data_IF_073029603338
#
_entry.id   IF_073029603338
#
_cell.length_a   1.000
_cell.length_b   1.000
_cell.length_c   1.000
_cell.angle_alpha   90.00
_cell.angle_beta   90.00
_cell.angle_gamma   90.00
#
_symmetry.space_group_name_H-M   'P 1'
#
loop_
_entity.id
_entity.type
_entity.pdbx_description
1 polymer ?
#
# COMPACT_ATOMS: atom_id res chain seq x y z
N UNK A 1 10.64 -18.21 11.48
CA UNK A 1 10.57 -16.59 11.08
C UNK A 1 9.22 -16.30 11.60
N UNK A 2 9.07 -15.39 12.52
CA UNK A 2 7.63 -15.51 12.53
C UNK A 2 7.13 -14.36 11.81
N UNK A 3 5.80 -14.56 11.33
CA UNK A 3 4.97 -14.15 10.62
C UNK A 3 4.01 -13.05 10.86
N UNK A 4 3.57 -12.04 10.55
CA UNK A 4 2.65 -11.75 10.66
C UNK A 4 1.43 -11.99 10.17
N UNK A 5 0.73 -12.63 11.20
CA UNK A 5 -0.93 -13.16 10.31
C UNK A 5 -1.93 -12.16 10.31
N UNK A 6 -1.43 -11.16 9.07
CA UNK A 6 -2.72 -10.47 9.14
C UNK A 6 -4.11 -10.56 8.61
N UNK A 7 -4.03 -12.05 8.07
CA UNK A 7 -5.17 -11.97 7.65
C UNK A 7 -6.16 -13.01 8.62
N UNK A 8 -5.29 -13.69 9.64
CA UNK A 8 -6.13 -14.23 10.61
C UNK A 8 -6.62 -13.55 11.31
N UNK A 9 -5.91 -11.65 11.34
CA UNK A 9 -6.17 -11.13 12.88
C UNK A 9 -7.93 -10.29 11.78
N UNK A 10 -7.88 -10.21 10.67
CA UNK A 10 -8.77 -9.40 9.69
C UNK A 10 -10.01 -10.92 9.59
N UNK A 11 -10.01 -11.91 10.60
CA UNK A 11 -11.24 -13.06 9.80
C UNK A 11 -12.35 -12.84 10.59
N UNK A 12 -12.44 -12.05 11.81
CA UNK A 12 -13.52 -11.64 12.19
C UNK A 12 -14.41 -10.48 11.55
N UNK A 13 -13.93 -9.64 10.73
CA UNK A 13 -14.07 -8.91 9.50
C UNK A 13 -14.62 -9.59 8.26
N UNK A 14 -13.88 -9.89 7.30
CA UNK A 14 -14.24 -11.01 6.34
C UNK A 14 -12.41 -10.94 5.66
N UNK A 15 -12.74 -11.40 4.31
CA UNK A 15 -11.72 -11.74 3.53
C UNK A 15 -10.37 -10.07 2.99
N UNK A 16 -9.34 -10.59 4.24
CA UNK A 16 -8.19 -9.90 3.55
C UNK A 16 -7.87 -9.56 1.92
N UNK A 17 -7.70 -8.30 1.19
CA UNK A 17 -7.36 -8.37 0.25
C UNK A 17 -6.48 -7.53 -0.31
N UNK A 18 -5.10 -7.93 -0.37
CA UNK A 18 -4.06 -7.43 -0.84
C UNK A 18 -3.90 -6.07 -1.94
N UNK A 19 -3.05 -4.85 -1.60
CA UNK A 19 -3.72 -4.20 -2.13
C UNK A 19 -2.12 -3.31 -2.54
N UNK A 20 -2.17 -2.46 -3.32
CA UNK A 20 -1.28 -1.37 -3.70
C UNK A 20 0.42 -1.95 -4.36
N UNK A 21 1.65 -1.45 -3.83
CA UNK A 21 3.13 -2.12 -3.94
C UNK A 21 2.92 -3.37 -3.92
N UNK A 22 2.35 -3.62 -2.31
CA UNK A 22 2.21 -5.01 -2.05
C UNK A 22 1.64 -6.13 -2.61
N UNK A 23 0.43 -5.91 -3.63
CA UNK A 23 -0.04 -7.01 -4.25
C UNK A 23 0.67 -7.09 -5.78
N UNK A 24 1.48 -5.84 -5.96
CA UNK A 24 2.08 -5.62 -7.02
C UNK A 24 3.08 -6.13 -7.06
N UNK A 25 3.86 -6.38 -6.03
CA UNK A 25 5.17 -6.85 -5.64
C UNK A 25 6.04 -6.04 -5.69
N UNK A 26 5.46 -4.74 -6.10
CA UNK A 26 6.76 -3.62 -6.36
C UNK A 26 7.16 -2.74 -5.18
N UNK A 27 6.82 -3.48 -3.74
CA UNK A 27 6.99 -3.10 -2.18
C UNK A 27 8.64 -2.36 -2.53
N UNK A 28 9.27 -1.17 -1.94
CA UNK A 28 10.84 -1.17 -1.68
C UNK A 28 11.29 -1.29 -0.48
N UNK A 29 9.55 -1.10 0.61
CA UNK A 29 9.65 -0.52 2.06
C UNK A 29 8.67 -1.36 3.04
N UNK A 30 9.02 -1.58 4.09
CA UNK A 30 7.97 -2.00 5.06
C UNK A 30 6.60 -1.32 4.97
N UNK A 31 5.75 -1.34 4.18
CA UNK A 31 4.26 -1.00 3.83
C UNK A 31 3.70 -1.81 2.67
N UNK A 32 2.44 -2.41 3.58
CA UNK A 32 1.59 -3.27 3.69
C UNK A 32 0.21 -2.77 3.35
N UNK A 33 -0.34 -2.74 2.14
CA UNK A 33 -2.14 -2.61 1.70
C UNK A 33 -2.55 -3.15 1.64
N UNK A 34 -3.90 -3.32 2.70
CA UNK A 34 -4.86 -4.28 2.19
C UNK A 34 -5.99 -3.91 2.71
N UNK A 35 -7.07 -4.26 1.94
CA UNK A 35 -8.42 -4.13 1.72
C UNK A 35 -9.09 -5.09 2.75
N UNK A 36 -10.22 -4.97 3.32
CA UNK A 36 -11.29 -5.43 4.15
C UNK A 36 -12.57 -4.64 3.94
N UNK A 37 -13.86 -5.78 4.20
CA UNK A 37 -14.91 -5.66 3.79
C UNK A 37 -15.06 -4.28 4.96
N UNK A 38 -16.96 -3.43 4.74
CA UNK A 38 -16.76 -2.79 5.78
C UNK A 38 -16.96 -3.27 7.53
N UNK A 39 -16.72 -2.39 8.17
CA UNK A 39 -16.15 -2.95 9.47
C UNK A 39 -16.00 -1.59 10.55
N UNK A 40 -16.54 -2.20 11.83
CA UNK A 40 -16.69 -0.73 12.95
C UNK A 40 -15.45 -0.70 13.08
N UNK A 41 -15.65 0.02 14.27
CA UNK A 41 -13.96 0.74 14.71
C UNK A 41 -13.40 -0.10 15.78
N UNK A 42 -14.97 -0.87 16.29
CA UNK A 42 -14.14 -1.58 17.65
C UNK A 42 -13.24 -2.78 17.08
N UNK A 43 -13.85 -3.59 15.48
CA UNK A 43 -13.31 -4.32 15.03
C UNK A 43 -11.97 -3.56 14.52
N UNK A 44 -11.77 -3.09 13.94
CA UNK A 44 -10.44 -2.26 13.58
C UNK A 44 -9.82 -2.02 14.79
N UNK A 45 -10.17 -1.37 15.80
CA UNK A 45 -9.49 -1.41 16.76
C UNK A 45 -8.59 -2.93 17.85
N UNK A 46 -9.61 -3.61 17.11
CA UNK A 46 -9.06 -5.21 17.56
C UNK A 46 -8.08 -5.75 17.23
N UNK A 47 -7.93 -6.04 15.88
CA UNK A 47 -6.65 -5.81 14.85
C UNK A 47 -5.65 -5.25 15.74
N UNK A 48 -5.25 -4.02 15.75
CA UNK A 48 -4.61 -3.46 16.32
C UNK A 48 -3.71 -3.83 17.74
N UNK A 49 -4.94 -4.29 19.01
CA UNK A 49 -4.89 -4.97 20.25
C UNK A 49 -4.72 -6.64 20.30
N UNK A 50 -4.71 -7.11 18.84
CA UNK A 50 -4.15 -8.83 19.18
C UNK A 50 -2.44 -8.41 18.08
N UNK A 51 -2.20 -7.13 17.20
CA UNK A 51 -1.00 -7.30 17.24
C UNK A 51 -0.41 -6.71 18.29
N UNK A 52 -0.95 -6.30 19.13
CA UNK A 52 0.34 -5.92 20.12
C UNK A 52 0.64 -6.83 21.00
N UNK A 53 0.00 -7.59 21.24
CA UNK A 53 -0.06 -8.68 21.80
C UNK A 53 1.30 -9.54 21.43
N UNK A 54 1.86 -9.23 19.99
CA UNK A 54 3.09 -10.38 19.33
C UNK A 54 4.03 -8.90 18.96
N UNK A 55 3.87 -7.94 18.73
CA UNK A 55 4.99 -6.74 18.06
C UNK A 55 4.42 -5.37 18.93
N UNK A 56 5.41 -5.02 19.20
CA UNK A 56 5.90 -3.94 19.73
C UNK A 56 4.81 -2.81 18.59
N UNK A 57 3.35 -2.48 19.15
CA UNK A 57 3.21 -1.17 18.14
C UNK A 57 3.36 0.33 18.59
N UNK A 58 4.33 1.02 17.58
CA UNK A 58 4.39 2.31 17.88
C UNK A 58 3.80 3.50 17.68
N UNK A 59 3.06 3.25 16.51
CA UNK A 59 1.62 4.50 16.13
C UNK A 59 0.66 3.60 15.87
N UNK A 60 -0.46 4.17 15.90
CA UNK A 60 -1.80 4.16 15.40
C UNK A 60 -2.43 5.61 14.66
N UNK A 61 -2.63 5.27 13.60
CA UNK A 61 -3.73 6.10 13.13
C UNK A 61 -5.20 5.74 12.43
N UNK A 62 -5.94 6.62 12.89
CA UNK A 62 -7.34 6.00 12.67
C UNK A 62 -8.25 7.06 11.64
N UNK A 63 -8.59 7.17 10.91
CA UNK A 63 -9.57 8.10 10.09
C UNK A 63 -11.02 7.46 10.18
N UNK A 64 -11.87 8.00 10.26
CA UNK A 64 -13.54 7.54 9.86
C UNK A 64 -13.42 8.35 8.22
N UNK A 65 -13.55 7.88 7.27
CA UNK A 65 -13.67 9.21 6.06
C UNK A 65 -15.03 9.22 5.48
N UNK A 66 -15.43 10.31 6.05
CA UNK A 66 -16.82 10.90 5.46
C UNK A 66 -16.80 11.19 4.21
N UNK A 67 -16.26 12.08 4.10
CA UNK A 67 -15.67 12.56 2.42
C UNK A 67 -14.63 11.72 1.45
N UNK A 68 -14.76 12.10 0.19
CA UNK A 68 -13.53 11.34 -0.91
C UNK A 68 -14.18 10.20 -1.43
N UNK A 69 -12.91 9.09 -2.34
CA UNK A 69 -13.73 8.80 -2.80
C UNK A 69 -13.63 7.72 -2.19
N UNK A 70 -13.26 7.51 -1.14
CA UNK A 70 -13.64 6.21 0.29
C UNK A 70 -14.73 7.08 1.15
N UNK A 71 -15.87 7.30 0.36
CA UNK A 71 -16.74 7.66 1.13
C UNK A 71 -17.56 6.64 1.97
N UNK A 72 -17.42 6.79 3.31
CA UNK A 72 -18.22 5.54 4.03
C UNK A 72 -17.23 4.76 4.94
N UNK A 73 -15.78 4.84 4.17
CA UNK A 73 -15.03 3.79 4.31
C UNK A 73 -14.14 4.33 5.74
N UNK A 74 -13.50 2.91 6.36
CA UNK A 74 -12.74 3.47 7.53
C UNK A 74 -10.97 3.06 7.11
N UNK A 75 -10.35 3.64 7.81
CA UNK A 75 -8.91 3.51 7.59
C UNK A 75 -7.96 3.16 9.21
N UNK A 76 -7.56 2.48 9.34
CA UNK A 76 -6.68 2.19 10.17
C UNK A 76 -5.26 1.83 10.07
N UNK A 77 -4.36 2.37 10.80
CA UNK A 77 -2.71 2.03 10.25
C UNK A 77 -1.85 1.85 11.73
N UNK A 78 -2.18 0.37 11.91
CA UNK A 78 -0.84 0.44 12.78
C UNK A 78 0.36 0.57 12.33
N UNK A 79 1.64 1.02 13.13
CA UNK A 79 2.85 0.64 12.53
C UNK A 79 3.43 -0.21 13.62
N UNK A 80 4.51 -1.16 13.36
CA UNK A 80 4.86 -1.99 14.20
C UNK A 80 6.73 -2.25 13.85
N UNK A 81 7.12 -2.57 15.17
CA UNK A 81 8.50 -3.06 14.71
C UNK A 81 8.84 -4.49 14.68
N UNK A 82 8.64 -4.83 13.85
CA UNK A 82 9.04 -6.10 13.08
C UNK A 82 10.13 -6.27 12.03
N UNK A 83 11.15 -7.27 12.89
CA UNK A 83 12.44 -8.01 12.20
C UNK A 83 13.11 -6.86 12.34
N UNK A 84 14.47 -7.17 11.19
CA UNK A 84 15.51 -6.45 11.48
C UNK A 84 15.80 -5.37 10.48
N UNK A 85 14.30 -4.32 10.16
CA UNK A 85 14.33 -2.90 9.68
C UNK A 85 14.80 -2.08 10.20
N UNK A 86 15.80 -1.12 9.74
CA UNK A 86 15.94 0.14 10.38
C UNK A 86 14.56 0.93 10.50
N UNK A 87 13.53 0.43 9.77
CA UNK A 87 12.44 1.09 10.04
C UNK A 87 10.79 0.79 10.27
N UNK A 88 10.10 0.60 11.14
CA UNK A 88 8.66 0.11 11.64
C UNK A 88 8.50 -0.15 10.05
N UNK A 89 7.38 -1.28 10.45
CA UNK A 89 6.35 -1.72 8.99
C UNK A 89 4.86 -0.85 9.46
N UNK A 90 4.81 -0.72 8.48
CA UNK A 90 3.17 0.26 8.34
C UNK A 90 2.34 -0.70 7.65
N UNK A 91 1.14 -0.87 8.13
CA UNK A 91 -0.13 -2.10 7.51
C UNK A 91 -1.12 -1.04 7.45
N UNK A 92 -1.40 -0.54 6.31
CA UNK A 92 -2.79 0.31 5.73
C UNK A 92 -3.84 -0.48 5.61
N UNK A 93 -4.66 -0.54 6.50
CA UNK A 93 -5.85 -1.37 6.27
C UNK A 93 -7.10 -0.32 5.81
N UNK A 94 -7.73 -0.78 5.12
CA UNK A 94 -8.69 0.16 4.57
C UNK A 94 -10.21 -0.79 4.74
N UNK A 95 -11.15 -0.66 5.41
CA UNK A 95 -12.51 -0.88 5.33
C UNK A 95 -13.37 -0.31 4.98
N UNK A 96 -13.75 -1.13 3.59
CA UNK A 96 -14.63 -0.22 2.50
C UNK A 96 -15.95 -0.80 1.98
N UNK A 97 -16.30 -0.59 0.83
CA UNK A 97 -17.77 -1.02 0.30
C UNK A 97 -16.73 -2.31 -0.02
N UNK A 98 -17.36 -3.80 -0.93
CA UNK A 98 -16.93 -4.47 -1.58
C UNK A 98 -16.95 -4.53 -3.18
N UNK A 99 -17.81 -3.74 -3.58
CA UNK A 99 -17.63 -3.01 -5.05
C UNK A 99 -16.72 -2.61 -5.46
N UNK A 100 -16.75 -1.50 -4.58
CA UNK A 100 -14.88 -0.96 -4.53
C UNK A 100 -13.82 -1.64 -4.34
N UNK A 101 -13.75 -2.37 -3.37
CA UNK A 101 -12.61 -3.94 -3.38
C UNK A 101 -12.27 -4.40 -4.84
N UNK A 102 -14.19 -5.03 -5.47
CA UNK A 102 -13.81 -5.72 -6.65
C UNK A 102 -13.41 -5.32 -7.47
N UNK A 103 -13.58 -3.90 -8.23
CA UNK A 103 -13.16 -3.13 -9.19
C UNK A 103 -11.68 -2.59 -9.05
N UNK A 104 -10.94 -2.33 -7.73
CA UNK A 104 -9.90 -2.17 -7.73
C UNK A 104 -8.98 -3.54 -7.89
N UNK A 105 -9.39 -4.65 -7.48
CA UNK A 105 -8.73 -5.88 -7.49
C UNK A 105 -8.96 -5.82 -8.80
N UNK A 106 -9.79 -5.63 -10.02
CA UNK A 106 -9.77 -6.13 -11.31
C UNK A 106 -8.77 -5.18 -12.19
N UNK A 107 -8.52 -3.95 -11.62
CA UNK A 107 -7.70 -2.72 -12.17
C UNK A 107 -6.47 -3.24 -11.62
N UNK A 108 -6.11 -3.77 -10.52
CA UNK A 108 -4.95 -4.47 -9.82
C UNK A 108 -4.23 -5.64 -10.60
N UNK A 109 -5.04 -6.33 -10.90
CA UNK A 109 -4.91 -7.56 -11.49
C UNK A 109 -4.45 -7.63 -13.08
N UNK A 110 -5.08 -6.71 -13.69
CA UNK A 110 -4.94 -5.98 -14.87
C UNK A 110 -3.74 -5.77 -15.06
N UNK A 111 -3.26 -4.56 -14.16
CA UNK A 111 -1.35 -3.62 -14.18
C UNK A 111 -1.13 -4.78 -13.74
N UNK A 112 -1.46 -5.88 -12.70
CA UNK A 112 -0.38 -6.84 -12.65
C UNK A 112 0.31 -8.13 -13.49
N UNK A 113 -0.65 -8.25 -14.54
CA UNK A 113 -0.67 -9.12 -15.39
C UNK A 113 0.01 -8.74 -16.71
N UNK A 114 0.69 -7.57 -16.42
CA UNK A 114 1.34 -6.61 -17.46
C UNK A 114 3.09 -6.36 -17.07
N UNK A 115 2.89 -7.01 -16.08
CA UNK A 115 4.47 -6.49 -15.30
C UNK A 115 5.77 -7.78 -15.17
N UNK A 116 6.19 -7.69 -16.61
CA UNK A 116 7.23 -8.13 -16.75
C UNK A 116 8.35 -8.28 -15.73
N UNK A 117 9.48 -9.38 -15.44
CA UNK A 117 10.84 -9.28 -14.75
C UNK A 117 11.34 -7.80 -15.22
N UNK A 118 11.66 -7.38 -16.50
CA UNK A 118 12.10 -5.85 -17.02
C UNK A 118 11.60 -4.76 -16.45
N UNK A 119 9.77 -4.94 -16.47
CA UNK A 119 8.76 -3.90 -16.30
C UNK A 119 9.28 -3.81 -14.76
N UNK A 120 9.20 -5.13 -14.01
CA UNK A 120 9.65 -4.92 -12.28
C UNK A 120 10.81 -4.25 -11.95
N UNK A 121 11.50 -4.60 -12.86
CA UNK A 121 13.05 -4.45 -12.28
C UNK A 121 13.63 -2.33 -12.58
N UNK A 122 12.85 -2.27 -13.97
CA UNK A 122 12.69 -1.18 -13.89
C UNK A 122 12.17 -0.40 -13.37
N UNK A 123 10.77 -0.46 -12.67
CA UNK A 123 9.83 0.45 -11.65
C UNK A 123 10.88 0.50 -10.45
N UNK A 124 11.11 -0.72 -9.96
CA UNK A 124 11.64 -0.75 -8.60
C UNK A 124 13.30 -0.17 -8.40
N UNK A 125 13.99 -0.22 -9.93
CA UNK A 125 15.22 1.12 -9.58
C UNK A 125 15.21 2.37 -9.56
N UNK A 126 13.88 2.64 -10.66
CA UNK A 126 13.49 4.34 -10.31
C UNK A 126 12.44 4.32 -8.94
N UNK A 127 11.89 3.71 -7.91
CA UNK A 127 11.46 3.92 -7.21
C UNK A 127 12.64 4.03 -6.12
N UNK A 128 13.76 3.16 -6.60
CA UNK A 128 15.33 3.20 -5.17
C UNK A 128 15.61 5.09 -5.81
N UNK A 129 15.57 5.50 -6.85
CA UNK A 129 16.27 6.77 -7.41
C UNK A 129 15.93 7.63 -7.17
N UNK A 130 14.15 7.81 -6.78
CA UNK A 130 13.98 8.95 -6.01
C UNK A 130 13.44 8.95 -4.39
N UNK A 131 14.11 7.83 -4.31
CA UNK A 131 13.72 7.53 -2.25
C UNK A 131 14.42 9.25 -1.75
N UNK A 132 13.72 9.73 -0.85
CA UNK A 132 13.93 11.23 0.11
C UNK A 132 14.97 10.52 1.35
N UNK A 133 15.58 11.18 2.00
CA UNK A 133 16.58 11.06 2.87
C UNK A 133 15.74 10.44 4.40
N UNK A 134 14.46 9.82 4.35
CA UNK A 134 13.63 9.08 4.85
C UNK A 134 13.57 7.90 4.70
N UNK A 135 13.90 7.80 3.20
CA UNK A 135 14.16 6.26 2.67
C UNK A 135 12.54 5.99 1.88
N UNK A 136 11.79 6.91 1.87
CA UNK A 136 10.55 7.05 1.31
C UNK A 136 10.41 7.89 0.04
N UNK A 137 9.60 7.24 -1.07
CA UNK A 137 9.19 7.67 -2.23
C UNK A 137 8.33 8.92 -2.21
N UNK A 138 8.36 9.64 -3.46
CA UNK A 138 7.75 11.04 -3.01
C UNK A 138 5.95 11.08 -2.77
N UNK A 139 5.24 11.08 -1.72
CA UNK A 139 4.14 10.92 -1.98
C UNK A 139 2.84 10.78 -3.12
N UNK A 140 1.97 9.97 -3.38
CA UNK A 140 1.16 9.22 -4.80
C UNK A 140 2.22 8.41 -5.68
N UNK A 141 3.73 9.34 -5.76
CA UNK A 141 4.51 8.99 -7.18
C UNK A 141 4.05 7.50 -7.40
N UNK A 142 3.88 6.66 -6.78
CA UNK A 142 3.39 4.58 -6.76
C UNK A 142 2.30 4.41 -8.02
N UNK A 143 1.39 5.34 -7.72
CA UNK A 143 0.27 5.36 -8.77
C UNK A 143 1.01 5.81 -10.14
N UNK A 144 1.60 7.05 -10.01
CA UNK A 144 2.39 7.85 -11.71
C UNK A 144 3.27 6.98 -12.50
N UNK A 145 4.46 6.36 -11.24
CA UNK A 145 5.51 5.61 -12.02
C UNK A 145 4.82 4.62 -12.82
N UNK A 146 3.61 3.84 -12.21
CA UNK A 146 2.57 2.49 -12.59
C UNK A 146 1.92 3.24 -13.92
N UNK A 147 1.55 4.17 -14.16
CA UNK A 147 1.40 4.68 -15.28
C UNK A 147 2.43 5.02 -16.20
N UNK A 148 3.59 5.92 -15.92
CA UNK A 148 4.24 6.60 -16.64
C UNK A 148 5.05 4.79 -17.43
N UNK A 149 4.82 3.78 -16.63
CA UNK A 149 5.82 2.38 -17.31
C UNK A 149 4.98 1.63 -18.45
N UNK A 150 3.49 1.54 -17.76
CA UNK A 150 2.62 0.63 -17.89
C UNK A 150 1.75 1.49 -19.10
N UNK A 151 1.38 1.69 -18.87
CA UNK A 151 0.31 2.90 -19.83
C UNK A 151 0.85 3.77 -21.05
N UNK A 152 2.36 4.43 -20.68
CA UNK A 152 2.99 5.26 -21.78
C UNK A 152 4.36 4.88 -22.12
N UNK A 153 4.74 3.19 -21.98
CA UNK A 153 5.46 2.80 -22.16
C UNK A 153 6.90 3.25 -22.22
N UNK A 154 7.06 4.37 -20.99
CA UNK A 154 8.10 5.43 -20.86
C UNK A 154 9.30 4.16 -19.93
N UNK A 155 10.84 4.43 -20.14
CA UNK A 155 11.40 3.45 -19.83
C UNK A 155 12.95 4.01 -18.90
N UNK A 156 13.08 5.45 -19.92
CA UNK A 156 14.11 5.89 -19.47
C UNK A 156 13.68 6.61 -18.14
N UNK A 157 14.84 7.41 -17.27
CA UNK A 157 14.30 7.67 -15.76
C UNK A 157 14.13 9.47 -15.82
N UNK A 158 14.50 10.12 -16.73
CA UNK A 158 14.30 11.41 -17.05
C UNK A 158 13.16 11.62 -17.65
N UNK A 159 12.28 10.67 -18.36
CA UNK A 159 11.10 10.63 -18.83
C UNK A 159 10.15 10.53 -17.58
N UNK A 160 10.28 9.42 -17.15
CA UNK A 160 9.38 8.95 -16.31
C UNK A 160 9.53 10.22 -14.92
N UNK A 161 10.47 10.58 -15.18
CA UNK A 161 10.83 11.99 -13.68
C UNK A 161 9.66 13.62 -14.12
N UNK A 162 9.83 13.69 -15.64
CA UNK A 162 8.79 14.87 -16.70
C UNK A 162 7.44 14.58 -16.50
N UNK A 163 7.19 13.32 -16.42
CA UNK A 163 5.74 12.72 -16.15
C UNK A 163 5.36 12.97 -14.82
N UNK A 164 5.75 12.35 -13.85
CA UNK A 164 5.77 12.82 -12.46
C UNK A 164 5.64 14.36 -12.23
N UNK A 165 6.34 15.25 -12.68
CA UNK A 165 6.30 16.67 -12.14
C UNK A 165 5.38 17.18 -13.27
N UNK A 166 4.50 17.07 -14.21
CA UNK A 166 3.44 17.28 -14.75
C UNK A 166 2.06 16.69 -14.23
N UNK A 167 2.33 15.53 -13.71
CA UNK A 167 1.56 15.40 -11.99
C UNK A 167 1.54 15.73 -10.93
N UNK A 168 2.50 16.59 -10.90
CA UNK A 168 2.58 17.65 -9.61
C UNK A 168 3.49 16.68 -8.45
N UNK A 169 3.84 15.45 -8.92
CA UNK A 169 4.75 14.67 -7.95
C UNK A 169 5.64 15.56 -8.00
N UNK A 170 6.15 16.04 -6.04
CA UNK A 170 7.71 16.58 -6.67
C UNK A 170 8.58 15.39 -6.41
N UNK A 171 9.89 15.84 -6.87
CA UNK A 171 10.96 14.70 -6.99
C UNK A 171 12.07 16.19 -7.01
#
# INVERSE_FOLDING_TARGET
METIQLAELCRGIGPLTPTGSYYLDLMIYPDIDVYVPPAQPSQLFKIVSELSEHHPVVKVNYLNAGAGPLKDGRYIKPVIAYGDWERPWKIDIWAIDQAFIDEKQAELKSLKDRITPEIRALILNYKFSVLDQEFRTPRFSGHYIYQAVLDHGLTDFSAITEYLRAHKIEI
#
